data_IF_176196483232
#
_entry.id   IF_176196483232
#
_cell.length_a   1.000
_cell.length_b   1.000
_cell.length_c   1.000
_cell.angle_alpha   90.00
_cell.angle_beta   90.00
_cell.angle_gamma   90.00
#
_symmetry.space_group_name_H-M   'P 1'
#
loop_
_entity.id
_entity.type
_entity.pdbx_description
1 polymer ?
#
# COMPACT_ATOMS: atom_id res chain seq x y z
N UNK A 1 -27.50 -23.49 -7.44
CA UNK A 1 -26.37 -22.59 -5.84
C UNK A 1 -25.57 -21.55 -6.39
N UNK A 2 -25.78 -20.00 -6.55
CA UNK A 2 -24.94 -19.71 -7.39
C UNK A 2 -23.27 -19.54 -6.24
N UNK A 3 -22.73 -20.12 -6.62
CA UNK A 3 -21.35 -19.68 -6.03
C UNK A 3 -20.67 -18.06 -5.74
N UNK A 4 -20.66 -17.12 -5.10
CA UNK A 4 -20.84 -16.06 -4.48
C UNK A 4 -19.27 -15.79 -4.64
N UNK A 5 -18.23 -15.71 -5.57
CA UNK A 5 -17.24 -15.62 -5.75
C UNK A 5 -16.69 -14.21 -5.56
N UNK A 6 -16.29 -14.23 -4.21
CA UNK A 6 -16.18 -13.23 -3.37
C UNK A 6 -14.71 -13.00 -4.19
N UNK A 7 -14.35 -12.10 -5.05
CA UNK A 7 -13.21 -11.55 -5.36
C UNK A 7 -12.58 -10.85 -4.15
N UNK A 8 -11.24 -11.26 -3.29
CA UNK A 8 -10.55 -10.33 -2.82
C UNK A 8 -10.14 -9.53 -3.54
N UNK A 9 -10.77 -8.47 -3.82
CA UNK A 9 -10.21 -7.05 -4.67
C UNK A 9 -8.61 -6.53 -3.31
N UNK A 10 -7.43 -6.78 -4.17
CA UNK A 10 -6.43 -6.80 -4.05
C UNK A 10 -5.97 -5.56 -3.20
N UNK A 11 -7.26 -4.62 -3.28
CA UNK A 11 -7.22 -3.11 -3.26
C UNK A 11 -6.94 -2.67 -1.40
N UNK A 12 -6.06 -2.01 -1.60
CA UNK A 12 -5.09 -1.45 0.03
C UNK A 12 -4.58 -2.82 0.14
N UNK A 13 -4.19 -3.59 -0.31
CA UNK A 13 -2.95 -4.60 -0.17
C UNK A 13 -1.60 -3.53 -0.58
N UNK A 14 -1.33 -2.84 -1.54
CA UNK A 14 -0.21 -1.98 -1.74
C UNK A 14 0.34 -1.26 -0.50
N UNK A 15 -0.94 -0.39 -0.46
CA UNK A 15 -1.40 0.32 0.51
C UNK A 15 -0.82 0.20 1.93
N UNK A 16 -0.96 -1.41 2.25
CA UNK A 16 -0.48 -1.83 3.99
C UNK A 16 0.94 -1.96 3.82
N UNK A 17 1.15 -2.41 2.30
CA UNK A 17 3.05 -2.88 2.56
C UNK A 17 3.58 -1.95 2.54
N UNK A 18 2.89 -0.40 2.01
CA UNK A 18 3.74 0.65 1.64
C UNK A 18 4.05 1.71 3.77
N UNK A 19 3.23 0.87 3.99
CA UNK A 19 2.80 1.71 6.04
C UNK A 19 3.87 1.32 6.05
N UNK A 20 4.15 -0.96 5.86
CA UNK A 20 4.50 -1.91 6.78
C UNK A 20 5.86 -1.07 6.74
N UNK A 21 6.09 -1.51 5.24
CA UNK A 21 7.89 -0.97 5.08
C UNK A 21 8.24 0.22 5.47
N UNK A 22 7.14 1.69 5.58
CA UNK A 22 7.70 3.12 5.88
C UNK A 22 7.94 3.15 7.67
N UNK A 23 7.43 2.39 8.29
CA UNK A 23 7.11 2.05 9.51
C UNK A 23 8.60 1.44 9.79
N UNK A 24 9.03 0.53 9.70
CA UNK A 24 9.99 -0.64 10.21
C UNK A 24 10.98 0.04 9.74
N UNK A 25 11.14 0.89 8.62
CA UNK A 25 12.36 1.87 7.95
C UNK A 25 12.75 2.95 8.74
N UNK A 26 11.33 3.23 9.07
CA UNK A 26 11.54 4.89 9.93
C UNK A 26 11.61 4.19 11.23
N UNK A 27 11.69 3.19 12.24
CA UNK A 27 12.27 2.99 13.03
C UNK A 27 13.57 2.35 12.98
N UNK A 28 14.02 2.00 11.94
CA UNK A 28 15.64 1.20 11.89
C UNK A 28 16.41 2.77 11.40
N UNK A 29 15.55 3.92 11.14
CA UNK A 29 16.84 5.07 11.16
C UNK A 29 16.19 6.33 11.81
N UNK A 30 15.70 5.65 12.97
CA UNK A 30 14.88 7.26 14.36
C UNK A 30 14.17 8.16 13.49
N UNK A 31 13.60 7.92 12.14
CA UNK A 31 13.16 9.01 11.40
C UNK A 31 11.67 8.60 10.85
N UNK A 32 10.95 8.35 11.97
CA UNK A 32 9.74 7.93 11.90
C UNK A 32 8.83 8.53 10.92
N UNK A 33 9.31 10.40 11.27
CA UNK A 33 7.59 10.94 10.72
C UNK A 33 8.11 11.25 8.99
N UNK A 34 9.16 11.15 8.65
CA UNK A 34 9.59 11.02 7.36
C UNK A 34 9.42 9.99 6.77
N UNK A 35 10.30 8.56 7.14
CA UNK A 35 9.78 7.17 6.51
C UNK A 35 8.47 7.14 6.70
N UNK A 36 7.33 7.30 7.48
CA UNK A 36 5.78 6.99 7.92
C UNK A 36 5.00 7.81 6.76
N UNK A 37 5.21 8.73 6.66
CA UNK A 37 4.66 9.78 5.02
C UNK A 37 5.23 9.00 4.02
N UNK A 38 6.86 9.08 4.07
CA UNK A 38 6.84 8.53 2.75
C UNK A 38 6.34 7.03 2.31
N UNK A 39 6.50 6.51 3.24
CA UNK A 39 5.36 4.83 2.81
C UNK A 39 4.71 4.89 2.63
N UNK A 40 3.28 6.04 3.36
CA UNK A 40 2.11 6.13 2.86
C UNK A 40 1.58 6.65 1.56
N UNK A 41 2.91 8.01 0.82
CA UNK A 41 2.74 8.11 -0.04
C UNK A 41 3.44 6.91 -1.29
N UNK A 42 3.94 6.12 -0.93
CA UNK A 42 4.83 5.45 -2.05
C UNK A 42 3.87 4.36 -2.34
N UNK A 43 3.04 3.62 -1.06
CA UNK A 43 2.23 2.64 -1.05
C UNK A 43 0.64 3.39 -1.67
N UNK A 44 0.67 4.41 -1.51
CA UNK A 44 -0.58 4.84 -2.17
C UNK A 44 -0.34 5.53 -3.90
N UNK A 45 0.72 5.99 -4.33
CA UNK A 45 1.03 5.82 -5.34
C UNK A 45 1.21 4.75 -6.13
N UNK A 46 1.31 3.42 -5.50
CA UNK A 46 1.64 2.12 -5.83
C UNK A 46 -0.65 1.75 -5.94
N UNK A 47 -0.72 2.12 -5.15
CA UNK A 47 -2.08 1.59 -4.93
C UNK A 47 -3.22 2.28 -6.35
N UNK A 48 -3.15 3.85 -6.11
CA UNK A 48 -3.98 4.11 -6.85
C UNK A 48 -3.28 5.38 -8.66
N UNK A 49 -1.66 5.02 -7.98
CA UNK A 49 -1.21 5.40 -10.10
C UNK A 49 -1.07 4.09 -10.69
N UNK A 50 -1.20 2.76 -9.74
CA UNK A 50 -1.08 1.84 -10.90
C UNK A 50 -2.04 1.85 -11.31
N UNK A 51 -3.51 2.56 -11.27
CA UNK A 51 -4.75 2.21 -12.27
C UNK A 51 -4.39 2.94 -13.70
N UNK A 52 -3.24 3.04 -14.19
CA UNK A 52 -3.05 3.49 -15.04
C UNK A 52 -2.92 1.91 -16.51
N UNK A 53 -3.72 1.38 -16.50
CA UNK A 53 -3.95 0.19 -16.94
C UNK A 53 -5.35 -0.61 -17.02
N UNK A 54 -6.14 0.24 -17.48
CA UNK A 54 -7.73 -0.28 -18.03
C UNK A 54 -7.93 0.82 -19.12
N UNK A 55 -7.21 0.86 -20.37
CA UNK A 55 -7.79 0.81 -21.60
C UNK A 55 -7.58 -0.68 -22.11
#
# INVERSE_FOLDING_TARGET
MEKMKIKKSKKGVKLGIGIILGTIIGYLTSNMQLWFVLGIAIGAALEYGSNKKQS
#
